data_IF_587059063431
#
_entry.id   IF_587059063431
#
_cell.length_a   1.000
_cell.length_b   1.000
_cell.length_c   1.000
_cell.angle_alpha   90.00
_cell.angle_beta   90.00
_cell.angle_gamma   90.00
#
_symmetry.space_group_name_H-M   'P 1'
#
loop_
_entity.id
_entity.type
_entity.pdbx_description
1 polymer ?
#
# COMPACT_ATOMS: atom_id res chain seq x y z
N UNK A 1 30.49 28.02 23.55
CA UNK A 1 30.40 27.67 22.17
C UNK A 1 29.63 26.77 21.82
N UNK A 2 27.81 26.65 21.55
CA UNK A 2 27.38 25.82 21.28
C UNK A 2 28.03 25.25 20.00
N UNK A 3 27.78 24.19 19.45
CA UNK A 3 27.77 23.87 18.31
C UNK A 3 26.78 24.20 17.06
N UNK A 4 27.46 25.19 15.95
CA UNK A 4 25.87 25.20 15.21
C UNK A 4 25.06 24.57 14.35
N UNK A 5 24.23 24.26 15.01
CA UNK A 5 23.61 22.91 14.16
C UNK A 5 22.44 22.40 14.88
N UNK A 6 22.14 22.76 16.19
CA UNK A 6 21.18 21.95 17.26
C UNK A 6 20.00 23.65 17.59
N UNK A 7 18.88 23.89 16.40
CA UNK A 7 17.99 24.39 17.07
C UNK A 7 17.36 23.39 17.73
N UNK A 8 16.70 24.17 18.98
CA UNK A 8 15.19 23.37 19.69
C UNK A 8 14.27 23.70 19.36
N UNK A 9 14.06 22.74 18.76
CA UNK A 9 13.15 22.30 17.30
C UNK A 9 11.90 21.72 18.29
N UNK A 10 10.79 21.91 19.20
CA UNK A 10 9.73 21.25 19.38
C UNK A 10 9.41 20.92 18.04
N UNK A 11 9.14 20.55 17.30
CA UNK A 11 8.56 20.63 15.72
C UNK A 11 9.73 20.31 14.85
N UNK A 12 10.06 19.22 14.46
CA UNK A 12 11.53 18.79 13.45
C UNK A 12 10.54 18.88 11.97
N UNK A 13 11.64 19.31 10.93
CA UNK A 13 11.69 19.57 9.40
C UNK A 13 12.39 18.63 9.07
N UNK A 14 12.22 17.60 8.06
CA UNK A 14 13.19 16.71 7.38
C UNK A 14 13.65 17.47 6.08
N UNK A 15 14.95 16.90 6.17
CA UNK A 15 15.68 17.38 4.86
C UNK A 15 16.32 15.98 4.73
N UNK A 16 16.31 15.80 3.39
CA UNK A 16 16.88 13.99 2.77
C UNK A 16 18.39 14.07 2.58
N UNK A 17 19.00 13.50 3.17
CA UNK A 17 21.16 13.47 3.19
C UNK A 17 21.10 11.79 2.85
N UNK A 18 22.00 11.70 1.71
CA UNK A 18 23.00 10.99 1.41
C UNK A 18 23.48 9.85 2.41
N UNK A 19 23.75 10.61 3.42
CA UNK A 19 24.25 9.71 4.66
C UNK A 19 23.96 10.69 6.09
N UNK A 20 24.54 10.41 7.32
CA UNK A 20 24.41 11.42 8.43
C UNK A 20 25.55 12.50 8.76
N UNK A 21 24.96 13.59 8.13
CA UNK A 21 26.41 14.63 7.87
C UNK A 21 26.47 15.04 6.51
N UNK A 22 26.33 14.09 5.65
CA UNK A 22 26.61 14.37 4.18
C UNK A 22 25.28 15.46 3.61
N UNK A 23 26.30 16.50 2.63
CA UNK A 23 24.56 16.98 1.71
C UNK A 23 23.78 15.69 1.03
N UNK A 24 22.18 16.20 0.66
CA UNK A 24 21.65 15.06 -0.34
C UNK A 24 22.16 16.04 -1.65
N UNK A 25 22.68 15.21 -2.48
CA UNK A 25 23.66 15.16 -3.52
C UNK A 25 22.42 14.80 -4.55
N UNK A 26 21.79 16.03 -4.50
CA UNK A 26 20.52 16.44 -5.51
C UNK A 26 21.04 16.34 -6.97
N UNK A 27 22.03 15.81 -7.16
CA UNK A 27 22.66 15.32 -8.69
C UNK A 27 21.35 14.90 -9.49
N UNK A 28 20.68 15.57 -10.01
CA UNK A 28 19.88 15.27 -11.43
C UNK A 28 20.99 14.83 -12.00
N UNK A 29 20.51 13.59 -13.22
CA UNK A 29 21.67 13.22 -14.30
C UNK A 29 21.89 14.59 -14.92
N UNK A 30 23.25 14.12 -15.76
CA UNK A 30 24.48 15.55 -16.04
C UNK A 30 23.27 16.22 -17.41
N UNK A 31 22.36 17.15 -16.99
CA UNK A 31 21.57 18.02 -18.36
C UNK A 31 19.83 17.77 -17.58
N UNK A 32 19.60 17.25 -16.40
CA UNK A 32 18.36 17.21 -15.66
C UNK A 32 18.14 18.63 -14.86
N UNK A 33 17.09 19.11 -15.53
CA UNK A 33 16.54 20.74 -14.57
C UNK A 33 15.88 20.04 -13.47
N UNK A 34 15.84 18.95 -13.24
CA UNK A 34 14.76 18.70 -11.43
C UNK A 34 15.61 17.36 -11.02
N UNK A 35 15.92 18.18 -9.65
CA UNK A 35 16.10 16.99 -8.52
C UNK A 35 15.09 15.64 -8.17
N UNK A 36 15.22 14.51 -8.74
CA UNK A 36 14.62 13.38 -8.29
C UNK A 36 13.99 13.18 -6.77
N UNK A 37 14.95 13.67 -6.11
CA UNK A 37 13.93 14.13 -4.73
C UNK A 37 12.94 15.24 -4.44
N UNK A 38 14.04 16.68 -5.04
CA UNK A 38 12.55 17.63 -5.54
C UNK A 38 11.61 17.48 -6.08
N UNK A 39 11.38 16.59 -7.08
CA UNK A 39 10.66 15.95 -8.00
C UNK A 39 9.24 15.01 -7.07
N UNK A 40 10.06 14.20 -6.57
CA UNK A 40 9.62 13.33 -5.55
C UNK A 40 8.72 13.98 -4.47
N UNK A 41 8.99 14.89 -3.69
CA UNK A 41 8.89 15.94 -2.63
C UNK A 41 7.73 16.88 -3.36
N UNK A 42 8.07 17.37 -4.60
CA UNK A 42 6.82 18.61 -4.67
C UNK A 42 5.94 17.36 -5.70
N UNK A 43 6.22 16.42 -6.25
CA UNK A 43 4.93 15.42 -6.47
C UNK A 43 4.20 14.82 -5.07
N UNK A 44 4.72 14.25 -4.29
CA UNK A 44 3.85 13.62 -2.90
C UNK A 44 3.53 14.66 -2.08
N UNK A 45 3.72 16.17 -2.07
CA UNK A 45 4.02 17.16 -1.06
C UNK A 45 2.24 17.54 -1.85
N UNK A 46 1.84 17.37 -2.63
CA UNK A 46 0.40 17.69 -3.37
C UNK A 46 -0.71 17.04 -2.86
N UNK A 47 -0.35 15.85 -2.34
CA UNK A 47 -1.17 14.80 -1.76
C UNK A 47 -2.28 15.34 -0.67
N UNK A 48 -3.08 15.63 -0.56
CA UNK A 48 -3.51 15.70 0.50
C UNK A 48 -3.84 14.50 1.61
N UNK A 49 -3.96 14.89 3.30
CA UNK A 49 -3.85 14.06 4.10
C UNK A 49 -3.17 12.34 3.72
N UNK A 50 -2.18 12.71 3.53
CA UNK A 50 -1.01 11.66 3.30
C UNK A 50 -0.37 12.10 4.68
N UNK A 51 -0.61 10.77 5.64
CA UNK A 51 0.20 11.06 6.79
C UNK A 51 1.72 10.82 6.68
N UNK A 52 2.45 11.74 7.20
CA UNK A 52 4.00 11.79 7.68
C UNK A 52 4.60 10.63 6.98
N UNK A 53 4.23 9.49 7.98
CA UNK A 53 5.02 7.74 8.05
C UNK A 53 4.52 7.57 6.51
N UNK A 54 3.32 7.97 6.01
CA UNK A 54 3.20 6.94 4.78
C UNK A 54 4.17 8.15 3.31
N UNK A 55 3.71 9.84 4.08
CA UNK A 55 4.52 10.21 3.06
C UNK A 55 5.88 9.95 2.79
N UNK A 56 7.12 9.72 4.17
CA UNK A 56 7.67 9.48 3.63
C UNK A 56 8.31 7.95 3.06
N UNK A 57 6.97 7.07 3.19
CA UNK A 57 7.67 5.67 2.65
C UNK A 57 7.01 5.92 0.82
N UNK A 58 6.18 6.74 0.78
CA UNK A 58 5.99 7.28 -0.49
C UNK A 58 7.11 8.04 -1.68
N UNK A 59 7.87 9.13 -0.89
CA UNK A 59 9.35 9.47 -1.32
C UNK A 59 10.00 8.67 -1.32
N UNK A 60 10.55 8.32 -0.36
CA UNK A 60 11.83 7.00 -0.52
C UNK A 60 11.53 5.94 -1.71
N UNK A 61 10.06 5.65 -1.93
CA UNK A 61 10.41 4.35 -3.01
C UNK A 61 9.66 5.02 -4.39
N UNK A 62 9.74 6.59 -4.25
CA UNK A 62 9.68 7.02 -5.64
C UNK A 62 11.26 7.44 -5.80
N UNK A 63 11.95 8.59 -5.24
CA UNK A 63 13.38 8.58 -4.76
C UNK A 63 13.94 7.23 -5.17
N UNK A 64 13.83 6.35 -4.46
CA UNK A 64 14.53 4.72 -4.92
C UNK A 64 14.30 4.38 -6.55
N UNK A 65 12.86 4.45 -6.68
CA UNK A 65 13.08 4.14 -8.20
C UNK A 65 13.35 5.25 -9.34
N UNK A 66 13.75 6.49 -9.24
CA UNK A 66 14.27 7.28 -10.11
C UNK A 66 15.85 6.75 -10.02
N UNK A 67 16.49 6.59 -8.64
CA UNK A 67 18.01 6.83 -8.79
C UNK A 67 18.54 5.12 -8.26
N UNK A 68 17.66 3.94 -9.01
CA UNK A 68 17.93 2.47 -8.71
C UNK A 68 19.58 2.54 -9.42
N UNK A 69 19.55 3.03 -10.97
CA UNK A 69 20.08 2.78 -11.91
C UNK A 69 21.24 3.29 -12.21
N UNK A 70 21.65 4.60 -11.01
CA UNK A 70 22.93 5.79 -11.20
C UNK A 70 23.51 5.03 -10.82
N UNK A 71 24.65 5.75 -11.66
CA UNK A 71 26.64 5.34 -11.25
C UNK A 71 26.88 5.72 -9.48
N UNK A 72 25.70 6.37 -8.99
CA UNK A 72 26.20 6.45 -7.34
C UNK A 72 25.15 5.81 -6.62
N UNK A 73 24.42 4.86 -7.32
CA UNK A 73 22.90 4.41 -6.63
C UNK A 73 22.31 4.95 -6.17
N UNK A 74 21.12 4.57 -5.32
CA UNK A 74 19.56 4.84 -4.87
C UNK A 74 20.19 5.88 -3.86
N UNK A 75 19.19 6.60 -3.77
CA UNK A 75 19.18 7.90 -2.63
C UNK A 75 18.05 7.80 -1.07
N UNK A 76 19.19 7.96 -0.07
CA UNK A 76 17.79 7.65 1.50
C UNK A 76 17.06 9.07 1.55
N UNK A 77 16.15 9.12 2.20
CA UNK A 77 15.75 9.52 3.28
C UNK A 77 16.40 9.24 4.69
N UNK A 78 16.35 10.35 5.81
CA UNK A 78 17.11 10.11 6.96
C UNK A 78 15.97 10.74 7.67
N UNK A 79 15.73 10.13 8.95
CA UNK A 79 14.27 10.54 9.34
C UNK A 79 15.16 11.40 11.09
N UNK A 80 14.20 12.92 11.68
CA UNK A 80 14.18 13.30 12.60
C UNK A 80 13.27 13.85 13.41
N UNK A 81 12.08 13.21 14.60
CA UNK A 81 11.02 12.94 15.13
C UNK A 81 10.47 13.55 14.15
N UNK A 82 8.90 13.45 14.66
CA UNK A 82 7.84 13.46 16.07
C UNK A 82 6.86 12.10 15.66
N UNK A 83 6.01 11.29 16.86
CA UNK A 83 5.15 9.92 16.43
C UNK A 83 4.27 10.19 17.18
N UNK A 84 3.37 11.43 17.29
CA UNK A 84 2.62 10.99 18.51
C UNK A 84 1.13 11.72 18.13
N UNK A 85 1.22 12.75 16.87
CA UNK A 85 -0.43 13.09 16.38
C UNK A 85 0.00 12.97 15.06
N UNK A 86 -1.11 13.03 14.58
CA UNK A 86 -1.83 13.16 12.95
C UNK A 86 -0.95 14.21 12.78
N UNK A 87 -0.03 14.40 11.85
CA UNK A 87 0.70 15.83 11.22
C UNK A 87 0.68 15.41 9.77
N UNK A 88 0.04 16.08 9.03
CA UNK A 88 0.19 16.38 7.42
C UNK A 88 0.93 17.35 6.75
N UNK A 89 1.52 17.64 5.11
CA UNK A 89 1.92 18.20 4.72
C UNK A 89 1.04 19.23 4.42
N UNK A 90 -0.09 18.75 4.20
CA UNK A 90 -0.95 19.31 3.34
C UNK A 90 -2.75 18.62 3.99
N UNK A 91 -3.15 19.47 4.58
CA UNK A 91 -4.27 18.95 5.39
C UNK A 91 -5.26 18.31 4.51
N UNK A 92 -6.02 17.21 4.52
CA UNK A 92 -6.92 16.63 3.69
C UNK A 92 -8.35 17.50 3.65
N UNK A 93 -8.99 17.28 2.55
CA UNK A 93 -10.16 18.23 2.56
C UNK A 93 -11.26 17.28 3.30
N UNK A 94 -11.97 18.27 3.72
CA UNK A 94 -13.54 17.48 4.53
C UNK A 94 -14.24 17.82 3.11
N UNK A 95 -14.69 16.33 3.01
CA UNK A 95 -15.40 15.79 2.00
C UNK A 95 -17.28 15.82 2.87
N UNK A 96 -17.87 15.73 2.48
CA UNK A 96 -19.39 16.25 3.31
C UNK A 96 -19.92 14.73 2.90
N UNK A 97 -20.86 14.62 3.77
CA UNK A 97 -21.08 13.09 3.11
C UNK A 97 -22.07 13.31 2.03
N UNK A 98 -22.03 11.84 1.81
CA UNK A 98 -23.14 12.06 0.30
C UNK A 98 -24.65 12.16 0.51
N UNK A 99 -25.37 13.52 0.28
CA UNK A 99 -26.49 13.69 0.22
C UNK A 99 -27.11 12.16 0.02
N UNK A 100 -27.95 11.38 1.19
CA UNK A 100 -28.61 10.86 0.92
C UNK A 100 -29.61 11.21 -0.19
N UNK A 101 -29.61 10.13 -1.00
CA UNK A 101 -30.72 10.12 -2.10
C UNK A 101 -32.20 9.85 -1.20
N UNK A 102 -33.03 10.34 -1.61
CA UNK A 102 -34.26 10.65 -0.90
C UNK A 102 -34.79 9.20 -0.80
N UNK A 103 -34.96 9.03 0.69
CA UNK A 103 -35.63 7.58 0.44
C UNK A 103 -36.31 6.84 -0.23
N UNK A 104 -36.41 5.55 -0.96
CA UNK A 104 -37.47 5.48 -1.61
C UNK A 104 -38.92 5.54 -1.06
N UNK A 105 -39.73 6.10 -1.29
CA UNK A 105 -41.41 5.92 -1.07
C UNK A 105 -42.17 6.14 -2.36
N UNK A 106 -42.63 4.62 -2.39
CA UNK A 106 -43.46 3.96 -3.03
C UNK A 106 -42.70 3.08 -4.29
N UNK A 107 -43.31 1.75 -4.49
CA UNK A 107 -42.99 1.10 -6.22
C UNK A 107 -43.64 1.83 -6.86
N UNK A 108 -42.78 2.52 -7.59
CA UNK A 108 -43.45 2.20 -9.09
C UNK A 108 -42.37 1.87 -9.62
N UNK A 109 -42.45 0.60 -10.92
CA UNK A 109 -41.44 -0.22 -11.22
C UNK A 109 -40.71 0.85 -12.41
N UNK A 110 -39.40 1.26 -11.62
CA UNK A 110 -39.14 2.25 -13.20
C UNK A 110 -39.09 1.39 -14.58
N UNK A 111 -38.87 2.13 -15.55
CA UNK A 111 -38.74 1.36 -16.98
C UNK A 111 -36.98 1.00 -17.22
N UNK A 112 -36.92 0.20 -17.60
CA UNK A 112 -35.83 -0.28 -18.00
C UNK A 112 -34.87 0.68 -18.72
N UNK A 113 -33.61 1.02 -17.85
CA UNK A 113 -32.74 1.85 -18.22
C UNK A 113 -32.81 1.85 -19.77
N UNK A 114 -32.85 2.52 -20.51
CA UNK A 114 -32.37 2.33 -21.78
C UNK A 114 -30.68 2.07 -21.87
N UNK A 115 -30.31 0.98 -22.40
CA UNK A 115 -28.57 0.28 -22.91
C UNK A 115 -27.89 2.19 -22.95
N UNK A 116 -27.29 2.31 -21.74
CA UNK A 116 -26.25 3.22 -21.53
C UNK A 116 -25.45 2.77 -23.21
N UNK A 117 -25.97 4.04 -23.69
CA UNK A 117 -25.35 4.75 -25.32
C UNK A 117 -23.73 4.37 -24.65
N UNK A 118 -23.07 4.27 -24.82
CA UNK A 118 -21.24 3.89 -24.23
C UNK A 118 -21.27 5.45 -25.31
N UNK A 119 -21.40 6.53 -24.98
CA UNK A 119 -20.31 7.99 -26.41
C UNK A 119 -18.94 7.04 -25.32
N UNK A 120 -18.07 7.14 -26.15
CA UNK A 120 -16.75 6.65 -26.19
C UNK A 120 -15.86 7.60 -25.06
N UNK A 121 -16.34 7.67 -23.87
CA UNK A 121 -15.72 8.25 -22.62
C UNK A 121 -14.53 7.17 -22.39
N UNK A 122 -13.38 8.27 -22.30
CA UNK A 122 -11.91 8.18 -21.74
C UNK A 122 -12.62 7.55 -20.47
N UNK A 123 -12.23 5.65 -20.09
CA UNK A 123 -12.35 5.25 -18.37
C UNK A 123 -11.34 6.23 -17.72
N UNK A 124 -11.44 7.00 -16.99
CA UNK A 124 -10.89 7.80 -16.10
C UNK A 124 -9.82 7.28 -15.47
N UNK A 125 -9.84 5.90 -14.83
CA UNK A 125 -9.04 4.78 -14.13
C UNK A 125 -8.85 4.07 -14.87
N UNK A 126 -8.52 3.94 -16.39
CA UNK A 126 -7.96 2.82 -17.17
C UNK A 126 -6.69 2.54 -16.92
N UNK A 127 -5.93 3.31 -16.34
CA UNK A 127 -4.04 3.14 -16.04
C UNK A 127 -4.13 2.18 -14.56
N UNK A 128 -5.40 1.93 -13.82
CA UNK A 128 -5.52 1.11 -12.77
C UNK A 128 -6.11 -0.16 -12.94
N UNK A 129 -5.47 -0.76 -13.27
CA UNK A 129 -5.97 -2.10 -13.69
C UNK A 129 -5.85 -3.46 -12.25
N UNK A 130 -6.71 -4.37 -12.44
CA UNK A 130 -6.57 -6.01 -11.14
C UNK A 130 -5.18 -6.27 -10.87
N UNK A 131 -4.47 -6.31 -11.59
CA UNK A 131 -3.11 -6.71 -11.59
C UNK A 131 -2.40 -5.70 -10.50
N UNK A 132 -2.36 -4.38 -11.05
CA UNK A 132 -1.59 -3.26 -10.33
C UNK A 132 -2.02 -3.46 -8.88
N UNK A 133 -3.43 -3.53 -8.65
CA UNK A 133 -4.24 -3.43 -7.51
C UNK A 133 -3.68 -5.13 -6.82
N UNK A 134 -3.36 -5.96 -6.84
CA UNK A 134 -3.16 -7.42 -6.70
C UNK A 134 -1.43 -7.18 -6.05
N UNK A 135 -0.79 -6.37 -6.25
CA UNK A 135 0.54 -6.36 -6.40
C UNK A 135 0.99 -5.08 -5.39
N UNK A 136 0.77 -4.33 -5.75
CA UNK A 136 1.11 -2.86 -5.32
C UNK A 136 0.74 -2.70 -3.82
N UNK A 137 1.24 -1.83 -2.99
CA UNK A 137 1.07 -1.49 -1.86
C UNK A 137 0.32 -0.52 -2.26
N UNK A 138 -0.58 -0.11 -0.63
CA UNK A 138 -1.90 0.64 -0.63
C UNK A 138 -1.50 2.07 -0.60
N UNK A 139 -0.85 2.31 0.29
CA UNK A 139 -0.97 4.17 0.21
C UNK A 139 0.24 4.51 -0.64
N UNK A 140 1.26 3.27 -1.16
CA UNK A 140 2.41 3.81 -2.75
C UNK A 140 1.00 4.01 -3.66
N UNK A 141 -0.26 3.00 -3.89
CA UNK A 141 -1.23 3.14 -5.21
C UNK A 141 -1.66 4.51 -5.06
N UNK A 142 -2.38 4.87 -4.28
CA UNK A 142 -2.85 5.82 -3.86
C UNK A 142 -2.69 7.12 -3.70
N UNK A 143 -1.52 6.91 -3.45
CA UNK A 143 -0.53 8.40 -3.97
C UNK A 143 -0.58 8.74 -5.30
N UNK A 144 -0.27 7.75 -6.43
CA UNK A 144 0.38 7.87 -7.32
C UNK A 144 -1.41 8.25 -8.01
N UNK A 145 -2.46 7.36 -7.14
CA UNK A 145 -3.51 7.65 -8.22
C UNK A 145 -3.60 9.45 -7.86
N UNK A 146 -4.07 9.60 -6.51
CA UNK A 146 -4.16 10.92 -6.33
C UNK A 146 -3.46 12.28 -7.22
N UNK A 147 -2.14 11.74 -7.35
CA UNK A 147 -1.63 12.80 -7.90
C UNK A 147 -1.91 13.13 -9.41
N UNK A 148 -2.77 12.20 -10.05
CA UNK A 148 -3.51 12.25 -11.05
C UNK A 148 -5.10 12.56 -11.23
N UNK A 149 -5.93 12.35 -10.28
CA UNK A 149 -7.15 12.45 -10.23
C UNK A 149 -7.30 12.66 -8.13
N UNK A 150 -8.30 14.20 -8.43
CA UNK A 150 -8.38 14.66 -7.08
C UNK A 150 -9.01 13.88 -6.10
N UNK A 151 -9.05 13.87 -5.19
CA UNK A 151 -10.16 13.10 -4.32
C UNK A 151 -11.07 13.48 -4.36
N UNK A 152 -11.92 14.97 -4.70
CA UNK A 152 -13.16 14.94 -4.79
C UNK A 152 -13.76 14.49 -6.33
N UNK A 153 -12.74 14.21 -7.40
CA UNK A 153 -13.02 13.40 -8.44
C UNK A 153 -13.18 11.84 -8.53
N UNK A 154 -12.53 11.41 -7.86
CA UNK A 154 -12.55 10.04 -7.48
C UNK A 154 -13.86 9.64 -6.46
N UNK A 155 -14.10 10.87 -5.38
CA UNK A 155 -15.31 10.17 -4.95
C UNK A 155 -16.79 10.47 -5.62
N UNK A 156 -16.62 11.34 -6.55
CA UNK A 156 -17.89 11.64 -7.71
C UNK A 156 -17.49 10.35 -8.51
N UNK A 157 -17.12 9.34 -8.67
CA UNK A 157 -16.49 8.67 -9.36
C UNK A 157 -17.34 7.28 -8.66
N UNK A 158 -16.85 7.38 -7.39
CA UNK A 158 -17.35 6.22 -6.58
C UNK A 158 -19.12 6.26 -6.50
N UNK A 159 -19.77 7.50 -5.85
CA UNK A 159 -21.07 7.69 -6.12
C UNK A 159 -22.14 7.64 -7.21
N UNK A 160 -21.37 7.79 -8.35
CA UNK A 160 -21.64 7.97 -9.66
C UNK A 160 -21.48 5.56 -9.79
N UNK A 161 -20.93 5.00 -8.84
CA UNK A 161 -21.42 3.61 -9.21
C UNK A 161 -19.85 3.04 -9.38
N UNK A 162 -19.12 4.03 -9.94
CA UNK A 162 -17.73 2.70 -10.71
C UNK A 162 -16.99 2.54 -9.58
N UNK A 163 -17.68 0.94 -9.38
CA UNK A 163 -16.40 -0.51 -8.78
C UNK A 163 -14.90 -0.10 -7.97
N UNK A 164 -14.66 -0.03 -8.79
CA UNK A 164 -12.99 0.57 -8.65
C UNK A 164 -12.76 2.18 -8.01
N UNK A 165 -13.81 2.79 -8.14
CA UNK A 165 -13.24 4.21 -7.76
C UNK A 165 -14.09 4.05 -6.30
N UNK A 166 -14.91 3.36 -6.19
CA UNK A 166 -15.80 2.81 -4.68
C UNK A 166 -14.44 2.08 -3.90
N UNK A 167 -14.12 1.19 -4.08
CA UNK A 167 -12.58 0.75 -3.72
C UNK A 167 -11.60 1.59 -3.20
N UNK A 168 -11.08 2.38 -3.88
CA UNK A 168 -10.56 3.88 -4.11
C UNK A 168 -11.03 4.38 -2.76
N UNK A 169 -11.90 4.97 -2.54
CA UNK A 169 -12.54 6.18 -1.74
C UNK A 169 -12.90 4.86 -0.35
N UNK A 170 -13.15 4.09 -0.47
CA UNK A 170 -12.72 3.13 0.55
C UNK A 170 -11.42 3.17 1.57
N UNK A 171 -10.63 2.73 0.51
CA UNK A 171 -9.37 2.95 0.67
C UNK A 171 -8.66 4.04 1.90
N UNK A 172 -9.02 5.16 0.68
CA UNK A 172 -8.80 6.74 1.15
C UNK A 172 -8.99 6.84 2.49
N UNK A 173 -10.76 6.73 2.41
CA UNK A 173 -11.07 6.63 4.18
C UNK A 173 -10.83 5.88 5.02
N UNK A 174 -10.40 4.83 4.73
CA UNK A 174 -9.70 3.88 6.12
C UNK A 174 -8.15 4.64 6.26
N UNK A 175 -7.37 4.61 5.30
CA UNK A 175 -6.04 4.93 5.89
C UNK A 175 -6.22 7.10 6.08
N UNK A 176 -7.04 7.39 5.47
CA UNK A 176 -7.37 9.02 5.92
C UNK A 176 -5.98 9.68 4.53
N UNK A 177 -5.95 8.73 3.37
CA UNK A 177 -5.11 9.55 2.56
C UNK A 177 -6.26 9.92 1.57
N UNK A 178 -5.72 11.58 1.22
CA UNK A 178 -6.89 12.29 0.01
C UNK A 178 -7.62 13.27 0.85
N UNK A 179 -8.39 12.20 2.32
CA UNK A 179 -9.57 12.88 2.76
C UNK A 179 -9.33 12.91 4.03
N UNK A 180 -10.19 12.94 5.25
CA UNK A 180 -10.28 13.07 6.72
C UNK A 180 -10.37 11.27 6.66
N UNK A 181 -9.43 10.70 7.22
CA UNK A 181 -10.10 9.15 7.65
C UNK A 181 -11.14 8.83 8.66
N UNK A 182 -12.57 8.21 8.14
CA UNK A 182 -13.87 7.73 8.44
C UNK A 182 -13.65 6.28 8.26
N UNK A 183 -13.89 5.49 8.95
CA UNK A 183 -13.79 3.73 8.83
C UNK A 183 -15.33 3.58 8.70
N UNK A 184 -16.26 4.47 8.69
CA UNK A 184 -17.73 4.32 8.54
C UNK A 184 -18.01 4.64 6.98
N UNK A 185 -17.22 5.22 6.88
CA UNK A 185 -17.38 5.76 4.89
C UNK A 185 -16.59 4.80 4.30
N UNK A 186 -15.25 4.52 4.68
CA UNK A 186 -14.63 3.25 4.36
C UNK A 186 -15.30 2.01 3.94
N UNK A 187 -16.14 1.72 4.92
CA UNK A 187 -16.98 0.50 4.68
C UNK A 187 -18.18 0.70 3.76
N UNK A 188 -18.82 2.01 4.36
CA UNK A 188 -19.92 2.06 2.89
C UNK A 188 -19.62 2.21 1.59
N UNK A 189 -18.52 2.68 1.21
CA UNK A 189 -18.10 2.67 0.18
C UNK A 189 -17.21 0.86 -0.66
N UNK A 190 -17.06 0.19 0.58
CA UNK A 190 -16.32 -0.66 -0.09
C UNK A 190 -17.50 -2.25 0.15
N UNK A 191 -18.75 -1.73 0.94
CA UNK A 191 -19.46 -2.50 0.26
C UNK A 191 -20.34 -2.21 -0.60
N UNK A 192 -20.65 -1.27 -1.26
CA UNK A 192 -20.69 -0.91 -2.69
C UNK A 192 -19.87 -1.33 -3.86
N UNK A 193 -18.57 -1.23 -3.47
CA UNK A 193 -17.57 -2.14 -4.77
C UNK A 193 -17.60 -4.00 -4.42
N UNK A 194 -17.84 -4.20 -3.70
CA UNK A 194 -17.90 -5.77 -2.68
C UNK A 194 -19.24 -5.88 -3.45
N UNK A 195 -20.38 -5.63 -3.09
CA UNK A 195 -21.49 -5.72 -3.78
C UNK A 195 -21.77 -5.90 -5.75
N UNK A 196 -20.78 -5.21 -6.39
CA UNK A 196 -20.67 -5.71 -8.16
C UNK A 196 -19.60 -6.55 -8.15
N UNK A 197 -19.32 -7.17 -7.00
CA UNK A 197 -18.13 -8.55 -7.07
C UNK A 197 -17.12 -8.44 -7.47
N UNK A 198 -16.80 -7.04 -7.31
CA UNK A 198 -15.31 -5.87 -7.32
C UNK A 198 -13.69 -6.63 -6.20
N UNK A 199 -12.77 -7.46 -7.02
CA UNK A 199 -12.38 -8.70 -5.84
C UNK A 199 -11.70 -7.98 -5.23
N UNK A 200 -11.06 -6.68 -5.42
CA UNK A 200 -10.54 -5.72 -4.41
C UNK A 200 -11.39 -4.75 -3.42
N UNK A 201 -12.45 -4.76 -4.00
CA UNK A 201 -12.98 -4.29 -3.14
C UNK A 201 -13.72 -5.22 -1.93
N UNK A 202 -13.80 -6.68 -2.15
CA UNK A 202 -14.38 -7.97 -1.28
C UNK A 202 -13.07 -7.99 -0.25
N UNK A 203 -11.78 -8.11 -0.73
CA UNK A 203 -10.44 -8.30 -0.36
C UNK A 203 -10.44 -6.63 1.01
N UNK A 204 -10.68 -5.69 0.25
CA UNK A 204 -10.36 -4.82 1.37
C UNK A 204 -11.11 -4.40 2.52
N UNK A 205 -12.84 -5.08 2.39
CA UNK A 205 -14.25 -5.18 2.77
C UNK A 205 -13.70 -5.78 4.08
N UNK A 206 -12.96 -7.38 3.54
CA UNK A 206 -13.01 -8.58 4.65
C UNK A 206 -11.54 -7.87 5.55
N UNK A 207 -10.74 -7.24 5.18
CA UNK A 207 -9.73 -6.62 6.09
C UNK A 207 -10.66 -5.59 7.09
N UNK A 208 -10.94 -4.98 6.23
CA UNK A 208 -11.69 -3.63 7.19
C UNK A 208 -12.85 -4.60 8.35
N UNK A 209 -13.39 -5.74 8.00
CA UNK A 209 -14.04 -6.04 9.20
C UNK A 209 -13.50 -6.38 10.08
N UNK A 210 -12.52 -7.61 9.44
CA UNK A 210 -11.59 -8.08 10.74
C UNK A 210 -10.95 -6.84 11.61
N UNK A 211 -10.28 -6.07 11.22
CA UNK A 211 -9.56 -4.95 12.22
C UNK A 211 -10.11 -3.95 12.45
N UNK A 212 -11.23 -3.65 12.47
CA UNK A 212 -12.17 -3.05 12.93
C UNK A 212 -13.28 -3.04 14.04
N UNK A 213 -14.10 -4.20 13.18
CA UNK A 213 -15.31 -4.57 13.60
C UNK A 213 -15.75 -6.32 13.84
N UNK A 214 -14.62 -7.16 14.44
CA UNK A 214 -14.49 -8.34 14.42
C UNK A 214 -15.38 -9.50 14.80
N UNK A 215 -16.73 -8.71 14.91
CA UNK A 215 -17.68 -9.75 15.88
C UNK A 215 -17.69 -11.01 15.32
N UNK A 216 -18.17 -12.02 15.62
CA UNK A 216 -18.97 -13.58 15.18
C UNK A 216 -19.62 -13.34 13.82
N UNK A 217 -20.22 -12.32 13.45
CA UNK A 217 -20.97 -12.49 12.06
C UNK A 217 -20.19 -11.93 11.34
N UNK A 218 -19.08 -11.41 11.11
CA UNK A 218 -18.22 -9.97 10.72
C UNK A 218 -17.10 -11.05 10.32
N UNK A 219 -16.91 -11.62 10.85
CA UNK A 219 -15.45 -13.14 11.07
C UNK A 219 -15.85 -13.61 10.11
N UNK A 220 -17.13 -14.22 9.90
CA UNK A 220 -17.60 -14.96 8.95
C UNK A 220 -18.00 -14.36 7.58
N UNK A 221 -18.49 -13.45 7.68
CA UNK A 221 -18.67 -12.81 6.50
C UNK A 221 -17.12 -12.24 5.77
N UNK A 222 -16.24 -11.83 6.67
CA UNK A 222 -15.07 -11.18 6.09
C UNK A 222 -14.61 -12.35 5.55
N UNK A 223 -14.38 -13.85 6.17
CA UNK A 223 -14.61 -15.18 5.54
C UNK A 223 -14.89 -15.38 4.08
N UNK A 224 -16.13 -15.38 3.73
CA UNK A 224 -16.90 -15.50 2.51
C UNK A 224 -16.23 -14.43 1.60
N UNK A 225 -15.95 -12.64 1.80
CA UNK A 225 -15.67 -12.29 1.18
C UNK A 225 -14.21 -12.20 0.79
N UNK A 226 -13.48 -12.98 1.72
CA UNK A 226 -11.99 -13.45 0.84
C UNK A 226 -11.44 -14.45 0.12
N UNK A 227 -13.00 -15.60 0.69
CA UNK A 227 -13.02 -16.79 -0.60
C UNK A 227 -13.81 -16.21 -1.78
N UNK A 228 -14.53 -15.04 -1.88
CA UNK A 228 -15.33 -14.67 -3.26
C UNK A 228 -13.77 -14.10 -3.98
N UNK A 229 -13.01 -13.10 -3.18
CA UNK A 229 -11.74 -12.51 -4.18
C UNK A 229 -10.97 -13.40 -4.98
N UNK A 230 -10.70 -14.13 -3.68
CA UNK A 230 -9.55 -15.79 -3.89
C UNK A 230 -10.17 -16.03 -5.12
N UNK A 231 -11.19 -16.87 -4.89
CA UNK A 231 -11.56 -17.41 -6.05
C UNK A 231 -11.97 -16.74 -7.52
N UNK A 232 -11.82 -15.78 -7.58
CA UNK A 232 -11.63 -14.49 -8.59
C UNK A 232 -10.66 -13.79 -8.98
N UNK A 233 -9.66 -15.25 -8.54
CA UNK A 233 -8.30 -14.79 -8.89
C UNK A 233 -7.18 -13.70 -8.19
N UNK A 234 -7.82 -13.06 -7.47
CA UNK A 234 -6.77 -11.54 -7.10
C UNK A 234 -6.15 -12.12 -5.76
N UNK A 235 -4.79 -12.10 -6.37
CA UNK A 235 -3.22 -12.80 -5.39
C UNK A 235 -3.19 -11.95 -4.12
N UNK A 236 -3.67 -10.56 -4.13
CA UNK A 236 -3.73 -10.32 -2.43
C UNK A 236 -4.56 -10.62 -1.72
N UNK A 237 -6.11 -11.03 -1.87
CA UNK A 237 -6.95 -12.24 -1.33
C UNK A 237 -6.40 -13.22 -1.27
N UNK A 238 -6.10 -13.95 -1.89
CA UNK A 238 -5.49 -15.27 -1.54
C UNK A 238 -4.18 -15.13 -0.89
N UNK A 239 -3.35 -14.03 -0.41
CA UNK A 239 -2.75 -14.10 0.64
C UNK A 239 -3.27 -13.69 1.78
N UNK A 240 -3.99 -12.83 1.69
CA UNK A 240 -4.66 -12.53 3.27
C UNK A 240 -5.34 -13.54 3.50
N UNK A 241 -6.31 -14.43 3.04
CA UNK A 241 -6.99 -15.28 3.30
C UNK A 241 -5.94 -16.37 3.96
N UNK A 242 -4.99 -17.42 3.18
CA UNK A 242 -3.65 -17.92 3.38
C UNK A 242 -3.11 -17.40 4.97
N UNK A 243 -2.99 -16.10 4.96
CA UNK A 243 -2.72 -15.86 6.73
C UNK A 243 -3.56 -15.89 7.57
N UNK A 244 -4.73 -15.54 7.50
CA UNK A 244 -5.65 -15.66 8.17
C UNK A 244 -5.99 -17.24 8.32
N UNK A 245 -5.94 -17.90 7.58
CA UNK A 245 -6.18 -19.47 8.16
C UNK A 245 -4.93 -20.18 8.79
N UNK A 246 -3.96 -19.56 8.49
CA UNK A 246 -2.34 -20.18 9.11
C UNK A 246 -2.65 -19.46 10.11
N UNK A 247 -3.19 -18.54 10.84
CA UNK A 247 -3.21 -17.66 12.17
C UNK A 247 -4.47 -18.29 13.00
N UNK A 248 -5.46 -19.26 11.98
CA UNK A 248 -6.36 -19.42 13.01
C UNK A 248 -7.57 -18.67 13.40
N UNK A 249 -7.51 -17.42 12.63
CA UNK A 249 -9.04 -16.34 12.68
C UNK A 249 -9.90 -17.09 12.22
N UNK A 250 -10.19 -17.85 11.26
CA UNK A 250 -11.38 -18.34 10.90
C UNK A 250 -11.64 -19.92 11.75
N UNK A 251 -10.90 -20.29 12.54
CA UNK A 251 -10.90 -21.38 13.22
C UNK A 251 -9.21 -22.22 13.74
N UNK A 252 -9.46 -23.91 14.22
CA UNK A 252 -8.29 -23.76 14.17
C UNK A 252 -7.43 -23.42 12.52
N UNK A 253 -6.00 -23.21 13.09
CA UNK A 253 -5.12 -23.03 11.84
C UNK A 253 -5.01 -24.43 10.78
N UNK A 254 -5.14 -23.94 9.62
CA UNK A 254 -5.27 -24.59 8.28
C UNK A 254 -3.92 -24.35 6.93
N UNK A 255 -3.10 -24.89 7.83
CA UNK A 255 -1.60 -24.78 7.07
C UNK A 255 -1.90 -25.18 5.69
N UNK A 256 -2.60 -26.12 5.36
CA UNK A 256 -2.58 -27.19 4.01
C UNK A 256 -3.24 -25.70 3.15
N UNK A 257 -4.18 -25.39 3.34
CA UNK A 257 -5.03 -24.77 2.21
C UNK A 257 -4.15 -23.47 2.54
N UNK A 258 -4.10 -22.72 3.34
CA UNK A 258 -2.64 -21.32 3.27
C UNK A 258 -1.69 -21.56 2.44
N UNK A 259 -0.79 -22.41 2.69
CA UNK A 259 -0.04 -22.60 1.57
C UNK A 259 -0.21 -23.34 0.09
N UNK A 260 -1.61 -24.09 -0.36
CA UNK A 260 -1.94 -23.97 -1.41
C UNK A 260 -2.51 -22.31 -1.98
N UNK A 261 -3.04 -21.54 -1.32
CA UNK A 261 -3.15 -20.39 -1.70
C UNK A 261 -2.08 -19.53 -1.55
N UNK A 262 -1.24 -19.39 -0.83
CA UNK A 262 0.05 -18.92 -0.98
C UNK A 262 1.08 -19.14 -2.71
N UNK A 263 1.06 -20.75 -2.84
CA UNK A 263 1.76 -21.22 -3.74
C UNK A 263 0.63 -20.43 -5.21
N UNK A 264 -0.20 -20.17 -4.94
CA UNK A 264 -1.35 -19.84 -6.03
C UNK A 264 -1.27 -18.35 -6.88
N UNK A 265 -1.00 -17.46 -5.15
CA UNK A 265 -0.82 -16.22 -5.55
C UNK A 265 0.54 -16.00 -5.20
N UNK A 266 1.94 -16.71 -5.30
CA UNK A 266 3.13 -16.76 -5.55
C UNK A 266 3.51 -17.07 -7.38
N UNK A 267 2.62 -17.72 -7.33
CA UNK A 267 3.03 -18.44 -9.30
C UNK A 267 2.54 -16.92 -9.62
N UNK A 268 2.17 -16.07 -9.43
CA UNK A 268 1.57 -14.40 -10.31
C UNK A 268 2.65 -13.76 -9.64
N UNK A 269 3.74 -13.67 -9.03
CA UNK A 269 4.51 -13.36 -8.58
C UNK A 269 4.77 -12.20 -7.76
N UNK A 270 3.20 -12.62 -6.41
CA UNK A 270 2.84 -11.38 -5.30
C UNK A 270 3.85 -11.79 -4.38
N UNK A 271 4.91 -11.13 -4.24
CA UNK A 271 6.66 -11.16 -3.39
C UNK A 271 5.92 -11.66 -1.70
N UNK A 272 5.40 -10.85 -1.51
CA UNK A 272 4.69 -11.55 0.36
C UNK A 272 4.36 -12.68 -0.06
N UNK A 273 3.46 -13.49 -0.89
CA UNK A 273 3.12 -14.93 -0.96
C UNK A 273 4.66 -15.76 -1.00
N UNK A 274 5.26 -15.08 -1.99
CA UNK A 274 6.98 -15.96 -1.92
C UNK A 274 7.61 -16.44 -0.36
N UNK A 275 7.59 -14.87 0.17
CA UNK A 275 7.98 -14.73 1.26
C UNK A 275 7.30 -15.56 2.40
N UNK A 276 6.08 -15.77 2.55
CA UNK A 276 5.58 -16.49 3.65
C UNK A 276 5.33 -18.10 3.08
N UNK A 277 5.73 -18.82 1.97
CA UNK A 277 6.25 -19.67 1.80
C UNK A 277 7.37 -20.12 2.07
N UNK A 278 8.49 -19.29 2.46
CA UNK A 278 9.81 -19.48 3.30
C UNK A 278 9.50 -20.14 4.70
N UNK A 279 8.70 -19.82 5.30
CA UNK A 279 8.32 -20.44 6.22
C UNK A 279 7.54 -21.95 6.38
N UNK A 280 7.34 -22.50 5.15
CA UNK A 280 7.16 -24.19 5.44
C UNK A 280 8.14 -24.94 4.79
N UNK A 281 8.76 -25.33 5.32
CA UNK A 281 10.19 -25.95 5.06
C UNK A 281 10.48 -26.88 3.55
N UNK A 282 9.51 -27.87 3.01
CA UNK A 282 9.14 -27.83 1.78
C UNK A 282 9.83 -27.03 0.88
N UNK A 283 9.03 -26.24 0.69
CA UNK A 283 9.30 -25.14 -0.25
C UNK A 283 10.04 -23.92 -0.13
N UNK A 284 10.67 -23.87 1.45
CA UNK A 284 11.58 -22.62 1.86
C UNK A 284 12.77 -22.42 0.82
N UNK A 285 13.69 -23.34 0.60
CA UNK A 285 14.57 -23.13 -0.37
C UNK A 285 14.43 -22.68 -1.84
N UNK A 286 13.71 -22.88 -2.01
CA UNK A 286 12.70 -22.80 -3.56
C UNK A 286 12.10 -21.42 -3.44
N UNK A 287 11.46 -20.87 -2.69
CA UNK A 287 10.64 -19.42 -1.95
C UNK A 287 12.39 -18.69 -2.36
N UNK A 288 12.91 -18.45 -1.04
CA UNK A 288 14.14 -18.00 -0.77
C UNK A 288 15.07 -17.63 -2.27
N UNK A 289 15.16 -18.53 -2.70
CA UNK A 289 15.83 -18.25 -4.71
C UNK A 289 14.97 -17.49 -5.22
N UNK A 290 13.73 -17.75 -5.05
CA UNK A 290 12.97 -16.93 -6.27
C UNK A 290 12.38 -15.06 -5.39
N UNK A 291 12.87 -15.40 -4.43
CA UNK A 291 12.95 -13.23 -3.40
C UNK A 291 13.90 -13.20 -4.10
N UNK A 292 15.72 -14.05 -3.70
CA UNK A 292 16.81 -13.38 -4.39
C UNK A 292 16.55 -12.93 -6.34
N UNK A 293 15.67 -13.63 -6.72
CA UNK A 293 15.64 -13.70 -8.24
C UNK A 293 14.83 -12.17 -8.85
N UNK A 294 13.50 -11.88 -7.44
CA UNK A 294 12.82 -10.77 -7.43
C UNK A 294 13.80 -9.18 -7.01
N UNK A 295 14.86 -9.55 -6.34
CA UNK A 295 15.77 -8.42 -5.55
C UNK A 295 16.44 -8.34 -6.98
N UNK A 296 17.03 -9.30 -7.38
CA UNK A 296 18.17 -9.31 -8.45
C UNK A 296 17.55 -8.23 -10.01
N UNK A 297 16.54 -9.09 -9.78
CA UNK A 297 15.07 -7.64 -11.32
C UNK A 297 15.39 -6.67 -10.59
N UNK A 298 15.73 -5.96 -9.79
CA UNK A 298 15.45 -4.53 -9.12
C UNK A 298 13.97 -4.20 -8.23
N UNK A 299 13.63 -5.36 -8.31
CA UNK A 299 12.45 -5.08 -6.91
C UNK A 299 12.76 -4.88 -5.76
N UNK A 300 13.07 -4.07 -4.66
CA UNK A 300 13.64 -3.71 -3.27
C UNK A 300 12.94 -4.46 -2.27
N UNK A 301 11.59 -5.01 -2.87
CA UNK A 301 10.68 -5.90 -2.17
C UNK A 301 10.97 -7.30 -1.72
N UNK A 302 11.59 -7.63 -2.94
CA UNK A 302 12.64 -9.36 -2.97
C UNK A 302 13.57 -9.18 -1.87
N UNK A 303 14.36 -7.59 -1.85
CA UNK A 303 15.51 -7.40 -0.85
C UNK A 303 14.52 -7.18 0.78
N UNK A 304 14.07 -6.76 1.03
CA UNK A 304 12.85 -6.64 2.13
C UNK A 304 12.69 -8.11 2.53
N UNK A 305 12.04 -9.47 1.70
CA UNK A 305 12.11 -9.82 2.29
C UNK A 305 12.84 -11.07 2.40
N UNK A 306 13.88 -10.94 1.85
CA UNK A 306 15.19 -11.43 2.01
C UNK A 306 15.64 -11.46 3.73
N UNK A 307 15.50 -9.85 3.65
CA UNK A 307 16.09 -9.20 5.14
C UNK A 307 15.08 -10.20 5.84
N UNK A 308 13.67 -10.01 6.24
CA UNK A 308 12.69 -10.50 7.30
C UNK A 308 13.09 -11.76 7.25
N UNK A 309 13.36 -12.54 6.50
CA UNK A 309 13.41 -14.18 6.41
C UNK A 309 15.11 -14.76 7.12
N UNK A 310 16.42 -13.81 6.94
CA UNK A 310 17.60 -14.19 7.43
C UNK A 310 17.46 -13.66 8.69
N UNK A 311 16.57 -12.69 9.11
CA UNK A 311 16.38 -11.99 10.10
C UNK A 311 15.85 -13.17 11.50
N UNK A 312 14.83 -14.11 10.52
CA UNK A 312 13.83 -14.81 11.31
C UNK A 312 14.90 -15.98 12.07
N UNK A 313 16.01 -16.23 10.85
CA UNK A 313 16.54 -17.37 10.89
C UNK A 313 17.48 -17.23 11.38
N UNK A 314 17.69 -15.91 12.61
CA UNK A 314 18.93 -15.00 13.16
C UNK A 314 20.30 -15.55 12.06
N UNK A 315 20.32 -15.32 10.43
CA UNK A 315 21.74 -15.01 10.18
C UNK A 315 21.47 -14.02 8.94
N UNK A 316 21.18 -12.99 9.97
CA UNK A 316 21.48 -11.66 9.03
C UNK A 316 22.65 -11.04 8.48
N UNK A 317 23.25 -11.19 9.22
CA UNK A 317 24.96 -11.57 8.87
C UNK A 317 25.04 -11.65 6.89
N UNK A 318 23.88 -12.76 6.48
CA UNK A 318 23.74 -12.88 5.15
C UNK A 318 23.11 -12.02 4.35
N UNK A 319 22.39 -11.32 4.81
CA UNK A 319 21.14 -10.08 4.46
C UNK A 319 21.15 -8.88 5.02
N UNK A 320 22.61 -8.31 5.28
CA UNK A 320 23.12 -7.21 5.54
C UNK A 320 22.63 -5.87 4.49
N UNK A 321 23.29 -6.44 3.20
CA UNK A 321 22.84 -5.43 2.00
C UNK A 321 20.96 -5.57 1.49
N UNK A 322 20.32 -6.48 1.68
CA UNK A 322 19.48 -6.66 1.38
C UNK A 322 18.11 -5.44 2.27
N UNK A 323 18.59 -5.80 3.71
CA UNK A 323 18.50 -5.44 5.11
C UNK A 323 18.57 -3.80 4.33
N UNK A 324 19.79 -3.71 3.76
CA UNK A 324 20.02 -1.85 2.98
C UNK A 324 19.21 -1.35 2.34
N UNK A 325 19.00 -2.25 1.06
CA UNK A 325 18.23 -2.03 0.22
C UNK A 325 16.68 -1.69 0.21
N UNK A 326 15.90 -2.71 1.10
CA UNK A 326 14.88 -2.69 1.60
C UNK A 326 14.44 -1.34 2.17
N UNK A 327 15.23 -1.29 3.47
CA UNK A 327 15.72 -0.23 4.36
C UNK A 327 15.48 1.44 2.91
N UNK A 328 15.91 1.25 2.14
CA UNK A 328 16.10 2.58 1.31
C UNK A 328 14.64 2.74 0.18
N UNK A 329 14.61 1.76 0.50
CA UNK A 329 12.90 1.70 -0.17
C UNK A 329 12.08 1.97 0.01
N UNK A 330 12.33 2.06 1.44
CA UNK A 330 11.23 2.90 2.41
C UNK A 330 10.15 1.50 3.13
N UNK A 331 10.59 0.01 3.07
CA UNK A 331 10.07 -1.12 3.85
C UNK A 331 10.51 -0.55 5.71
N UNK A 332 9.47 -0.33 6.54
CA UNK A 332 9.43 -0.37 7.26
C UNK A 332 10.72 -1.01 8.42
N UNK A 333 9.91 -2.65 8.05
CA UNK A 333 10.60 -3.61 8.91
C UNK A 333 12.07 -4.01 8.65
N UNK A 334 12.51 -3.86 7.19
CA UNK A 334 14.07 -3.61 7.02
C UNK A 334 14.61 -2.81 7.70
N UNK A 335 14.36 -1.21 7.69
CA UNK A 335 14.97 -0.55 8.25
C UNK A 335 14.89 -0.61 10.07
N UNK A 336 13.73 -1.36 10.33
CA UNK A 336 13.58 -1.68 11.94
C UNK A 336 15.00 -2.66 12.34
N UNK A 337 14.94 -3.93 11.37
CA UNK A 337 16.25 -4.39 11.55
C UNK A 337 17.60 -4.00 11.23
N UNK A 338 17.67 -3.57 9.81
CA UNK A 338 18.63 -2.76 10.03
C UNK A 338 19.29 -1.88 11.31
N UNK A 339 18.56 -1.32 12.14
CA UNK A 339 18.42 -0.69 13.16
C UNK A 339 19.29 -1.20 14.71
N UNK A 340 18.43 -2.13 14.61
CA UNK A 340 18.93 -3.20 15.78
C UNK A 340 20.38 -4.11 15.45
N UNK A 341 20.42 -4.08 14.48
CA UNK A 341 22.04 -4.79 13.87
C UNK A 341 23.18 -4.02 14.37
N UNK A 342 23.25 -2.95 14.79
CA UNK A 342 24.40 -1.95 14.84
C UNK A 342 24.79 -2.05 16.77
N UNK A 343 23.24 -2.33 17.24
CA UNK A 343 23.79 -2.11 18.47
C UNK A 343 23.96 -3.41 19.21
#
# INVERSE_FOLDING_TARGET
TVPLGLLDLGQGAVFYSTAKGRPALDYAPVGSPVSPFAAAVVKELGIPGLEISDYFKVVARDVYKRTYGMDKGPQQPFHYGSWFDDYYLVAPADVPPARSAPAFGGLMAAPPAPPSAVRGGVNPLADVSLDRLAIEDEPVLIADVLSRHPAAELIGLADGGNALAQHLAGYMFSLGVGVKKDVARARAYLEKSAAQNFPAGQQELAYLLLENDPTPENVKRAYDLYVASSNAGFSKAKTHLAYRLASGTFGPADFVRAQALYSEAAAKGHPAAVFALTYFPDTRIANMARLRSIADGGNPEGNHWLCEAHFADKTLKDAIEDCGVGARAGFAGSRAISLSSVA
#
